data_IF_729408509423
#
_entry.id   IF_729408509423
#
_cell.length_a   1.000
_cell.length_b   1.000
_cell.length_c   1.000
_cell.angle_alpha   90.00
_cell.angle_beta   90.00
_cell.angle_gamma   90.00
#
_symmetry.space_group_name_H-M   'P 1'
#
loop_
_entity.id
_entity.type
_entity.pdbx_description
1 polymer ?
#
# COMPACT_ATOMS: atom_id res chain seq x y z
N UNK A 1 -7.50 58.90 35.19
CA UNK A 1 -7.17 57.64 35.65
C UNK A 1 -7.44 56.69 34.97
N UNK A 2 -7.02 56.22 34.20
CA UNK A 2 -7.29 55.29 33.02
C UNK A 2 -6.46 53.94 33.11
N UNK A 3 -6.60 52.82 34.21
CA UNK A 3 -6.07 51.20 34.36
C UNK A 3 -6.08 50.95 33.04
N UNK A 4 -4.66 50.59 31.93
CA UNK A 4 -5.04 49.30 31.30
C UNK A 4 -4.58 48.53 31.95
N UNK A 5 -6.06 46.92 31.70
CA UNK A 5 -5.13 45.74 31.68
C UNK A 5 -4.41 45.60 30.34
N UNK A 6 -3.36 44.67 30.95
CA UNK A 6 -2.36 44.25 29.99
C UNK A 6 -2.50 42.61 30.04
N UNK A 7 -3.26 42.98 28.99
CA UNK A 7 -3.69 41.03 28.39
C UNK A 7 -1.92 39.96 28.46
N UNK A 8 -1.62 39.63 29.68
CA UNK A 8 -0.23 39.06 29.30
C UNK A 8 -0.51 37.40 28.38
N UNK A 9 -0.98 37.78 27.16
CA UNK A 9 -0.47 36.15 26.41
C UNK A 9 0.50 34.97 27.06
N UNK A 10 0.91 34.69 27.74
CA UNK A 10 1.50 33.54 28.64
C UNK A 10 2.40 33.09 26.88
N UNK A 11 2.66 33.13 26.13
CA UNK A 11 3.30 32.16 25.36
C UNK A 11 3.75 30.60 26.32
N UNK A 12 3.47 29.67 25.96
CA UNK A 12 4.12 28.44 26.82
C UNK A 12 5.00 28.23 25.19
N UNK A 13 6.35 27.94 25.86
CA UNK A 13 7.48 27.88 25.60
C UNK A 13 7.38 26.40 24.48
N UNK A 14 6.98 26.07 23.24
CA UNK A 14 7.30 24.83 22.64
C UNK A 14 8.99 24.35 22.91
N UNK A 15 9.23 23.62 24.14
CA UNK A 15 10.21 23.10 24.07
C UNK A 15 10.40 22.18 22.69
N UNK A 16 11.31 22.45 21.82
CA UNK A 16 12.07 22.00 20.70
C UNK A 16 12.85 20.87 21.55
N UNK A 17 12.35 20.14 22.22
CA UNK A 17 12.97 18.13 22.40
C UNK A 17 13.73 17.85 21.27
N UNK A 18 14.93 17.93 20.70
CA UNK A 18 14.99 17.75 19.64
C UNK A 18 15.65 15.78 19.83
N UNK A 19 14.95 15.73 19.42
CA UNK A 19 14.70 13.80 19.57
C UNK A 19 16.37 13.86 18.79
N UNK A 20 17.46 13.17 19.39
CA UNK A 20 18.53 13.28 18.78
C UNK A 20 19.05 12.08 17.71
N UNK A 21 18.12 12.18 16.61
CA UNK A 21 18.44 11.34 15.71
C UNK A 21 19.46 11.78 14.40
N UNK A 22 20.32 11.15 14.79
CA UNK A 22 21.45 11.53 13.50
C UNK A 22 21.49 11.08 12.80
N UNK A 23 21.71 12.16 11.64
CA UNK A 23 21.63 11.66 10.35
C UNK A 23 22.08 10.65 9.64
N UNK A 24 21.88 10.01 8.28
CA UNK A 24 22.57 8.81 7.75
C UNK A 24 23.93 8.82 7.21
N UNK A 25 24.98 9.85 7.93
CA UNK A 25 26.04 10.34 7.16
C UNK A 25 26.93 8.73 7.31
N UNK A 26 26.91 8.28 8.15
CA UNK A 26 27.92 7.25 8.71
C UNK A 26 27.50 5.29 8.88
N UNK A 27 28.22 4.57 8.68
CA UNK A 27 27.82 3.74 9.11
C UNK A 27 26.95 3.00 10.45
N UNK A 28 27.74 4.25 11.18
CA UNK A 28 27.41 3.49 12.83
C UNK A 28 26.02 3.92 12.86
N UNK A 29 25.41 5.11 12.17
CA UNK A 29 23.83 5.82 12.09
C UNK A 29 23.36 4.72 11.54
N UNK A 30 23.66 3.86 10.02
CA UNK A 30 22.81 3.10 9.69
C UNK A 30 22.19 1.84 10.71
N UNK A 31 23.28 1.49 11.40
CA UNK A 31 23.00 0.38 12.06
C UNK A 31 21.99 0.66 13.08
N UNK A 32 21.33 2.23 13.72
CA UNK A 32 20.37 2.11 14.84
C UNK A 32 19.19 2.62 13.90
N UNK A 33 18.78 1.88 12.64
CA UNK A 33 17.47 2.07 12.16
C UNK A 33 17.61 1.00 11.36
N UNK A 34 18.39 -0.07 11.60
CA UNK A 34 18.22 -1.56 10.84
C UNK A 34 17.03 -2.28 11.45
N UNK A 35 16.67 -2.35 12.78
CA UNK A 35 15.29 -2.60 12.97
C UNK A 35 14.50 -2.45 12.60
N UNK A 36 14.36 -1.11 11.74
CA UNK A 36 12.93 -0.64 11.69
C UNK A 36 13.32 -1.04 10.07
N UNK A 37 13.98 -0.95 9.30
CA UNK A 37 14.52 -1.08 7.91
C UNK A 37 14.06 -2.54 7.88
N UNK A 38 14.41 -3.79 8.79
CA UNK A 38 14.34 -5.03 9.34
C UNK A 38 12.76 -5.56 9.22
N UNK A 39 12.05 -4.03 10.16
CA UNK A 39 10.78 -4.84 10.30
C UNK A 39 10.04 -4.40 8.78
N UNK A 40 10.60 -3.58 7.77
CA UNK A 40 9.74 -3.34 6.60
C UNK A 40 9.85 -4.53 5.71
N UNK A 41 11.38 -5.19 5.68
CA UNK A 41 11.46 -6.06 5.03
C UNK A 41 10.77 -7.61 5.15
N UNK A 42 10.48 -7.57 6.50
CA UNK A 42 9.45 -8.48 7.13
C UNK A 42 8.18 -8.48 6.83
N UNK A 43 7.97 -7.08 6.66
CA UNK A 43 6.36 -6.38 6.22
C UNK A 43 6.06 -7.13 5.26
N UNK A 44 7.13 -6.77 4.04
CA UNK A 44 7.01 -7.01 2.53
C UNK A 44 6.92 -8.13 2.55
N UNK A 45 7.55 -8.95 3.17
CA UNK A 45 7.70 -11.07 3.28
C UNK A 45 6.33 -11.16 3.48
N UNK A 46 5.96 -10.98 4.42
CA UNK A 46 4.56 -11.30 5.18
C UNK A 46 3.46 -11.21 4.40
N UNK A 47 3.31 -10.37 3.24
CA UNK A 47 2.01 -9.88 2.51
C UNK A 47 2.02 -10.57 1.06
N UNK A 48 3.40 -11.33 0.70
CA UNK A 48 3.24 -11.54 -0.36
C UNK A 48 3.68 -13.12 -0.41
N UNK A 49 4.11 -13.45 0.72
CA UNK A 49 4.66 -15.37 1.55
C UNK A 49 3.37 -16.04 1.04
N UNK A 50 2.11 -15.27 1.57
CA UNK A 50 0.90 -16.05 1.46
C UNK A 50 0.46 -15.81 0.75
N UNK A 51 0.83 -15.20 -0.89
CA UNK A 51 -0.61 -14.44 -1.81
C UNK A 51 -0.66 -16.28 -2.41
N UNK A 52 0.05 -16.97 -3.06
CA UNK A 52 -0.42 -18.01 -3.66
C UNK A 52 -1.18 -18.68 -2.45
N UNK A 53 -0.68 -19.20 -1.38
CA UNK A 53 -1.27 -20.05 -1.05
C UNK A 53 -3.00 -19.78 -0.55
N UNK A 54 -3.02 -18.16 -0.48
CA UNK A 54 -4.80 -17.20 0.01
C UNK A 54 -5.42 -17.61 -0.98
N UNK A 55 -4.53 -17.36 -2.50
CA UNK A 55 -5.73 -17.46 -3.91
C UNK A 55 -6.21 -18.95 -3.73
N UNK A 56 -5.58 -20.06 -3.66
CA UNK A 56 -5.57 -21.62 -4.26
C UNK A 56 -6.37 -21.94 -2.94
N UNK A 57 -6.51 -21.80 -1.75
CA UNK A 57 -7.51 -21.66 -0.63
C UNK A 57 -8.51 -21.64 -0.88
N UNK A 58 -8.32 -20.36 -1.36
CA UNK A 58 -9.69 -19.85 -1.26
C UNK A 58 -10.64 -20.17 -2.84
N UNK A 59 -9.67 -20.80 -3.52
CA UNK A 59 -10.15 -21.28 -4.89
C UNK A 59 -10.84 -22.60 -4.61
N UNK A 60 -9.64 -23.59 -3.98
CA UNK A 60 -9.89 -24.94 -3.97
C UNK A 60 -10.66 -25.89 -2.55
N UNK A 61 -10.23 -24.89 -1.52
CA UNK A 61 -10.94 -25.61 0.06
C UNK A 61 -12.37 -24.73 0.21
N UNK A 62 -12.23 -23.34 0.37
CA UNK A 62 -12.89 -22.60 0.62
C UNK A 62 -14.15 -22.42 -0.39
N UNK A 63 -13.95 -22.40 -1.91
CA UNK A 63 -14.96 -22.41 -2.92
C UNK A 63 -15.41 -21.61 -3.57
N UNK A 64 -14.65 -20.62 -3.16
CA UNK A 64 -15.71 -18.97 -3.32
C UNK A 64 -15.81 -19.02 -4.82
N UNK A 65 -16.57 -17.87 -5.02
CA UNK A 65 -16.73 -17.25 -6.65
C UNK A 65 -15.56 -15.85 -6.72
N UNK A 66 -15.63 -15.86 -7.92
CA UNK A 66 -14.56 -14.62 -8.29
C UNK A 66 -14.67 -13.03 -7.41
N UNK A 67 -16.14 -13.13 -7.79
CA UNK A 67 -16.91 -11.58 -7.24
C UNK A 67 -16.92 -12.22 -5.56
N UNK A 68 -17.25 -13.13 -4.90
CA UNK A 68 -16.93 -13.50 -3.59
C UNK A 68 -15.76 -12.82 -3.09
N UNK A 69 -14.31 -13.76 -3.50
CA UNK A 69 -12.98 -13.74 -3.37
C UNK A 69 -12.47 -12.03 -3.64
N UNK A 70 -13.41 -11.60 -4.74
CA UNK A 70 -12.90 -10.23 -4.76
C UNK A 70 -13.26 -9.37 -3.79
N UNK A 71 -14.81 -9.52 -3.63
CA UNK A 71 -15.21 -8.62 -2.20
C UNK A 71 -14.86 -8.85 -0.49
N UNK A 72 -14.20 -10.34 -0.61
CA UNK A 72 -13.28 -10.35 0.90
C UNK A 72 -11.94 -10.07 0.77
N UNK A 73 -11.30 -9.48 0.12
CA UNK A 73 -9.84 -9.19 -0.02
C UNK A 73 -10.36 -7.52 -0.39
N UNK A 74 -11.47 -7.26 -0.65
CA UNK A 74 -12.00 -5.53 -0.65
C UNK A 74 -12.13 -5.51 0.88
N UNK A 75 -12.85 -6.38 1.41
CA UNK A 75 -13.02 -5.78 3.06
C UNK A 75 -11.97 -5.98 4.11
N UNK A 76 -11.40 -7.18 3.98
CA UNK A 76 -10.01 -7.36 4.22
C UNK A 76 -8.81 -5.73 4.30
N UNK A 77 -9.24 -5.03 3.31
CA UNK A 77 -8.33 -4.06 3.05
C UNK A 77 -8.86 -2.50 3.87
N UNK A 78 -10.14 -2.60 4.17
CA UNK A 78 -10.72 -2.08 4.70
C UNK A 78 -9.80 -0.98 6.34
N UNK A 79 -9.55 -1.73 6.53
CA UNK A 79 -8.57 -1.29 8.03
C UNK A 79 -7.31 -0.44 7.73
N UNK A 80 -7.03 -0.27 6.30
CA UNK A 80 -5.76 0.23 5.65
C UNK A 80 -6.23 1.33 5.49
N UNK A 81 -7.66 2.09 5.58
CA UNK A 81 -8.55 3.13 5.17
C UNK A 81 -9.03 4.06 6.38
N UNK A 82 -8.30 3.48 7.60
CA UNK A 82 -8.44 3.87 8.97
C UNK A 82 -7.09 4.20 9.71
N UNK A 83 -5.79 4.53 8.80
CA UNK A 83 -4.38 4.92 9.13
C UNK A 83 -3.92 6.61 9.90
N UNK A 84 -5.51 7.22 9.26
CA UNK A 84 -5.19 8.50 10.47
C UNK A 84 -5.64 7.98 11.74
N UNK A 85 -6.68 7.11 12.13
CA UNK A 85 -7.33 6.96 13.44
C UNK A 85 -6.45 6.23 14.27
N UNK A 86 -5.50 4.87 13.47
CA UNK A 86 -4.66 4.49 14.04
C UNK A 86 -3.10 5.42 14.83
N UNK A 87 -2.73 6.40 13.75
CA UNK A 87 -1.97 7.25 14.64
C UNK A 87 -2.59 8.03 15.65
N UNK A 88 -3.59 8.61 15.24
CA UNK A 88 -4.28 9.31 16.83
C UNK A 88 -3.96 8.68 17.72
N UNK A 89 -4.78 7.47 17.76
CA UNK A 89 -4.78 6.59 19.08
C UNK A 89 -3.27 6.41 19.88
N UNK A 90 -2.27 5.78 19.02
CA UNK A 90 -0.96 5.82 19.24
C UNK A 90 -0.62 7.31 20.21
N UNK A 91 -0.57 8.18 19.47
CA UNK A 91 0.08 10.11 19.53
C UNK A 91 -1.00 10.36 20.67
N UNK A 92 -2.27 10.18 21.38
CA UNK A 92 -3.08 10.40 22.29
C UNK A 92 -2.76 9.96 23.54
N UNK A 93 -2.56 8.22 23.59
CA UNK A 93 -2.72 7.61 24.52
C UNK A 93 -1.20 6.73 24.39
N UNK A 94 -0.50 6.94 25.19
CA UNK A 94 1.06 6.03 25.35
C UNK A 94 0.88 4.67 25.78
N UNK A 95 1.41 3.49 25.44
CA UNK A 95 0.95 2.31 25.80
C UNK A 95 2.30 1.64 26.28
N UNK A 96 2.16 1.31 28.21
CA UNK A 96 3.81 1.48 28.70
C UNK A 96 4.46 2.52 28.48
N UNK A 97 4.04 3.59 28.76
CA UNK A 97 5.16 5.16 28.45
C UNK A 97 5.69 4.84 27.22
N UNK A 98 5.14 3.77 26.10
CA UNK A 98 5.74 4.15 24.83
C UNK A 98 5.20 4.46 23.28
N UNK A 99 5.18 5.19 23.03
CA UNK A 99 4.09 5.36 21.79
C UNK A 99 3.65 5.08 20.70
N UNK A 100 4.99 4.18 20.19
CA UNK A 100 4.78 3.44 18.76
C UNK A 100 5.29 1.83 19.23
N UNK A 101 6.44 1.42 19.87
CA UNK A 101 6.77 0.57 19.96
C UNK A 101 5.95 -0.71 20.84
N UNK A 102 5.39 -0.17 21.74
CA UNK A 102 4.47 -0.94 22.55
C UNK A 102 2.82 -1.32 21.59
N UNK A 103 2.60 -0.61 20.71
CA UNK A 103 1.37 -1.00 19.88
C UNK A 103 2.09 -1.90 18.52
N UNK A 104 3.68 -1.19 18.00
CA UNK A 104 3.46 -2.03 16.97
C UNK A 104 3.86 -4.02 17.62
N UNK A 105 4.74 -3.87 18.71
CA UNK A 105 4.63 -5.19 19.31
C UNK A 105 3.45 -5.88 19.59
N UNK A 106 2.17 -5.54 20.00
CA UNK A 106 0.97 -5.81 20.61
C UNK A 106 0.53 -6.00 19.37
N UNK A 107 0.30 -5.63 18.37
CA UNK A 107 -0.58 -5.82 17.30
C UNK A 107 0.11 -6.54 16.20
N UNK A 108 1.76 -6.77 16.19
CA UNK A 108 1.80 -7.79 15.59
C UNK A 108 1.80 -9.25 16.17
N UNK A 109 1.67 -9.02 17.34
CA UNK A 109 1.52 -10.69 17.82
C UNK A 109 -0.37 -10.92 17.74
N UNK A 110 -0.83 -9.81 17.58
CA UNK A 110 -2.23 -9.80 17.30
C UNK A 110 -2.42 -10.82 15.73
N UNK A 111 -1.73 -10.16 15.08
CA UNK A 111 -1.39 -10.64 13.51
C UNK A 111 -1.05 -11.85 13.53
N UNK A 112 -0.61 -12.06 14.34
CA UNK A 112 0.32 -13.70 14.17
C UNK A 112 -0.57 -14.44 14.83
N UNK A 113 -1.47 -14.11 15.54
CA UNK A 113 -2.26 -15.29 16.39
C UNK A 113 -3.60 -15.32 15.31
N UNK A 114 -4.17 -14.22 14.56
CA UNK A 114 -5.06 -14.53 13.45
C UNK A 114 -4.66 -15.20 12.46
N UNK A 115 -3.38 -15.23 11.97
CA UNK A 115 -2.62 -16.40 10.86
C UNK A 115 -2.66 -17.66 11.45
N UNK A 116 -2.66 -18.44 12.73
CA UNK A 116 -3.00 -19.19 13.53
C UNK A 116 -4.26 -19.62 13.24
N UNK A 117 -5.28 -18.77 13.36
CA UNK A 117 -6.57 -18.84 13.80
C UNK A 117 -6.98 -18.99 12.05
N UNK A 118 -6.77 -18.66 11.05
CA UNK A 118 -7.09 -18.83 9.82
C UNK A 118 -7.61 -20.35 9.29
N UNK A 119 -6.59 -21.12 9.53
CA UNK A 119 -6.79 -22.43 9.33
C UNK A 119 -7.89 -23.43 10.33
N UNK A 120 -8.04 -23.05 11.03
CA UNK A 120 -8.86 -23.88 12.47
C UNK A 120 -10.15 -23.25 12.41
N UNK A 121 -10.48 -22.10 11.56
CA UNK A 121 -12.00 -21.41 11.56
C UNK A 121 -12.52 -22.67 10.70
N UNK A 122 -14.35 -22.61 11.05
CA UNK A 122 -15.41 -22.89 9.99
C UNK A 122 -14.76 -22.54 8.41
N UNK A 123 -15.58 -22.83 7.25
CA UNK A 123 -15.06 -22.45 5.88
C UNK A 123 -16.52 -21.92 5.63
N UNK A 124 -16.46 -20.58 6.70
CA UNK A 124 -17.56 -19.71 6.25
C UNK A 124 -17.17 -18.15 5.85
N UNK A 125 -17.30 -17.78 4.79
CA UNK A 125 -17.01 -16.55 3.92
C UNK A 125 -17.20 -15.35 5.41
N UNK A 126 -18.22 -15.14 5.98
CA UNK A 126 -18.49 -14.45 7.11
C UNK A 126 -16.79 -14.46 8.00
N UNK A 127 -16.70 -15.43 8.33
CA UNK A 127 -15.76 -15.80 9.68
C UNK A 127 -14.14 -15.77 9.52
N UNK A 128 -13.99 -16.31 7.97
CA UNK A 128 -12.74 -16.30 7.25
C UNK A 128 -12.39 -14.18 6.75
N UNK A 129 -13.28 -14.21 6.26
CA UNK A 129 -13.17 -12.68 5.94
C UNK A 129 -13.15 -11.75 7.57
N UNK A 130 -14.01 -12.00 8.28
CA UNK A 130 -13.45 -10.98 9.86
C UNK A 130 -12.30 -11.71 10.16
N UNK A 131 -11.60 -12.86 10.43
CA UNK A 131 -10.36 -13.35 10.35
C UNK A 131 -9.36 -12.19 9.62
N UNK A 132 -8.89 -12.33 8.30
CA UNK A 132 -8.50 -11.58 7.73
C UNK A 132 -8.31 -10.38 7.40
N UNK A 133 -9.50 -9.78 8.08
CA UNK A 133 -9.56 -8.72 8.27
C UNK A 133 -8.93 -7.80 9.59
N UNK A 134 -9.15 -8.67 10.45
CA UNK A 134 -8.37 -8.75 11.70
C UNK A 134 -6.82 -8.71 11.74
N UNK A 135 -6.28 -9.57 11.32
CA UNK A 135 -5.20 -9.83 10.59
C UNK A 135 -4.65 -8.74 9.92
N UNK A 136 -5.20 -8.39 9.09
CA UNK A 136 -5.06 -7.11 8.16
C UNK A 136 -4.64 -5.88 8.83
N UNK A 137 -5.71 -5.74 9.90
CA UNK A 137 -5.80 -4.19 10.80
C UNK A 137 -4.98 -4.63 11.87
N UNK A 138 -4.59 -5.77 12.32
CA UNK A 138 -3.55 -5.74 12.99
C UNK A 138 -2.12 -4.86 12.98
N UNK A 139 -1.72 -5.81 11.20
CA UNK A 139 -0.59 -5.59 11.10
C UNK A 139 -0.46 -4.00 10.17
N UNK A 140 -1.49 -3.92 9.87
CA UNK A 140 -1.92 -1.83 9.48
C UNK A 140 -1.94 -0.92 10.86
N UNK A 141 -1.90 -1.32 11.58
CA UNK A 141 -1.68 -0.52 12.87
C UNK A 141 -0.21 -0.40 13.05
N UNK A 142 0.61 -1.73 13.39
CA UNK A 142 1.90 -1.86 13.42
C UNK A 142 2.76 -0.98 12.15
N UNK A 143 2.47 -0.76 10.75
CA UNK A 143 2.71 -0.34 10.00
C UNK A 143 2.75 0.79 10.01
N UNK A 144 1.19 1.53 10.35
CA UNK A 144 1.18 3.00 10.76
C UNK A 144 2.28 3.50 11.88
N UNK A 145 2.74 2.75 12.52
CA UNK A 145 3.85 3.47 14.01
C UNK A 145 5.12 2.88 13.26
N UNK A 146 5.07 1.79 12.52
CA UNK A 146 6.72 2.38 11.69
C UNK A 146 7.01 3.41 10.74
N UNK A 147 5.66 3.74 10.09
CA UNK A 147 5.45 5.13 9.08
C UNK A 147 5.55 6.50 9.94
N UNK A 148 5.68 6.31 11.38
CA UNK A 148 5.39 7.30 12.00
C UNK A 148 6.64 7.86 12.24
N UNK A 149 7.03 6.60 13.09
CA UNK A 149 8.63 6.47 13.48
C UNK A 149 9.43 7.00 12.15
N UNK A 150 9.52 6.36 11.18
CA UNK A 150 10.27 6.88 9.64
C UNK A 150 9.97 8.13 9.38
N UNK A 151 8.56 8.62 9.69
CA UNK A 151 8.69 10.24 9.13
C UNK A 151 9.68 11.06 10.11
N UNK A 152 9.67 10.82 11.39
CA UNK A 152 10.45 10.96 12.88
C UNK A 152 11.82 11.52 12.25
N UNK A 153 12.57 10.13 11.82
CA UNK A 153 13.80 9.99 11.64
C UNK A 153 14.01 11.10 10.03
N UNK A 154 12.87 10.71 9.22
CA UNK A 154 13.40 11.55 8.34
C UNK A 154 13.47 13.22 7.91
N UNK A 155 12.47 13.32 9.17
CA UNK A 155 12.98 15.30 9.48
C UNK A 155 14.39 15.48 9.96
N UNK A 156 15.28 14.43 10.64
CA UNK A 156 16.26 14.76 10.97
C UNK A 156 17.60 14.52 9.47
N UNK A 157 17.13 14.32 8.48
CA UNK A 157 17.65 14.13 7.22
C UNK A 157 18.23 15.58 6.83
N UNK A 158 19.60 15.59 6.33
CA UNK A 158 20.23 16.76 6.29
C UNK A 158 19.59 17.06 4.89
N UNK A 159 19.62 17.96 4.22
CA UNK A 159 18.96 18.51 2.74
C UNK A 159 19.62 17.37 1.53
N UNK A 160 20.60 17.29 1.56
CA UNK A 160 21.53 16.50 0.43
C UNK A 160 21.04 14.90 0.66
N UNK A 161 20.44 14.84 1.73
CA UNK A 161 19.89 13.46 1.99
C UNK A 161 18.54 12.80 2.02
N UNK A 162 17.56 14.05 2.05
CA UNK A 162 16.56 13.51 1.90
C UNK A 162 15.58 13.00 1.44
N UNK A 163 14.85 12.19 1.94
CA UNK A 163 14.69 10.74 1.30
C UNK A 163 15.22 9.67 1.80
N UNK A 164 16.47 9.53 2.10
CA UNK A 164 17.25 8.27 1.85
C UNK A 164 16.50 7.45 2.82
N UNK A 165 16.45 7.25 3.88
CA UNK A 165 15.63 6.68 4.70
C UNK A 165 14.06 5.95 4.22
N UNK A 166 13.52 7.20 3.91
CA UNK A 166 11.98 6.50 2.91
C UNK A 166 12.30 5.91 1.68
N UNK A 167 13.46 5.87 0.67
CA UNK A 167 13.76 5.13 -0.38
C UNK A 167 14.46 3.55 -0.02
N UNK A 168 15.13 3.68 1.40
CA UNK A 168 15.53 2.46 1.88
C UNK A 168 14.41 1.07 2.35
N UNK A 169 13.57 2.25 3.31
CA UNK A 169 12.46 1.55 3.56
C UNK A 169 11.41 0.63 2.71
N UNK A 170 11.48 1.00 1.37
CA UNK A 170 10.56 0.97 0.32
C UNK A 170 11.23 -0.23 -0.47
N UNK A 171 12.83 0.14 -0.56
CA UNK A 171 13.45 -0.80 -0.96
C UNK A 171 13.70 -2.46 -0.24
N UNK A 172 13.55 -2.31 1.47
CA UNK A 172 13.32 -3.27 2.20
C UNK A 172 12.25 -4.18 1.43
N UNK A 173 11.51 -3.04 2.01
CA UNK A 173 10.00 -3.94 1.88
C UNK A 173 9.65 -4.60 0.64
N UNK A 174 10.10 -4.19 -0.63
CA UNK A 174 9.92 -4.55 -2.17
C UNK A 174 10.95 -5.91 -2.02
N UNK A 175 12.30 -5.67 -1.64
CA UNK A 175 13.15 -6.89 -0.81
C UNK A 175 12.44 -8.28 -0.61
N UNK A 176 11.86 -7.78 0.59
CA UNK A 176 11.06 -8.95 1.35
C UNK A 176 10.01 -9.70 0.34
N UNK A 177 9.28 -8.81 0.17
CA UNK A 177 8.13 -9.64 -1.06
C UNK A 177 8.85 -9.83 -2.36
N UNK A 178 10.30 -10.12 -3.02
CA UNK A 178 10.94 -10.40 -3.56
C UNK A 178 11.13 -12.09 -3.09
N UNK A 179 11.50 -11.90 -2.13
CA UNK A 179 11.90 -13.54 -1.13
C UNK A 179 10.68 -14.02 -0.91
N UNK A 180 9.77 -13.77 -0.62
CA UNK A 180 8.16 -14.03 -0.19
C UNK A 180 7.61 -14.75 -1.36
N UNK A 181 7.88 -14.29 -2.93
CA UNK A 181 7.19 -14.19 -4.08
C UNK A 181 8.01 -15.42 -4.65
N UNK A 182 9.39 -15.43 -4.05
CA UNK A 182 10.12 -16.87 -4.76
C UNK A 182 10.43 -18.07 -3.79
N UNK A 183 9.57 -17.79 -2.62
CA UNK A 183 9.35 -19.22 -1.80
C UNK A 183 7.98 -19.14 -1.37
N UNK A 184 6.56 -18.24 -1.89
CA UNK A 184 5.56 -18.88 -1.17
C UNK A 184 4.74 -19.78 -2.10
N UNK A 185 5.13 -19.29 -3.90
CA UNK A 185 4.69 -20.93 -4.34
C UNK A 185 5.12 -22.62 -3.91
N UNK A 186 6.70 -22.60 -3.60
CA UNK A 186 7.28 -23.46 -3.28
C UNK A 186 6.78 -24.15 -1.88
N UNK A 187 6.60 -22.82 -1.10
CA UNK A 187 6.19 -23.68 0.22
C UNK A 187 4.52 -24.07 -0.15
N UNK A 188 3.66 -23.66 -0.81
CA UNK A 188 2.55 -23.94 -0.90
C UNK A 188 2.43 -25.13 -1.97
N UNK A 189 3.47 -25.62 -2.96
CA UNK A 189 3.07 -26.86 -3.38
C UNK A 189 3.44 -28.20 -2.50
N UNK A 190 4.59 -27.88 -1.52
CA UNK A 190 5.23 -28.80 -0.58
C UNK A 190 4.27 -28.92 0.50
N UNK A 191 3.82 -28.06 1.29
CA UNK A 191 3.20 -28.14 2.39
C UNK A 191 1.65 -27.94 2.31
N UNK A 192 0.96 -27.23 1.47
CA UNK A 192 0.06 -26.64 1.67
C UNK A 192 -0.89 -25.23 2.14
N UNK A 193 -1.95 -25.06 1.82
CA UNK A 193 -1.97 -23.42 1.88
C UNK A 193 -1.95 -23.22 3.91
N UNK A 194 -2.76 -24.48 4.45
CA UNK A 194 -2.94 -24.56 5.89
C UNK A 194 -1.64 -23.92 6.53
N UNK A 195 -0.70 -25.16 6.22
CA UNK A 195 0.64 -24.86 7.00
C UNK A 195 1.51 -23.50 6.54
N UNK A 196 1.47 -23.01 5.31
CA UNK A 196 1.87 -22.02 5.17
C UNK A 196 1.35 -20.72 5.96
N UNK A 197 -0.02 -20.35 6.28
CA UNK A 197 -0.79 -19.88 6.91
C UNK A 197 -0.10 -19.85 8.40
N UNK A 198 0.46 -21.07 8.86
CA UNK A 198 0.78 -21.13 10.13
C UNK A 198 2.70 -21.26 9.87
N UNK A 199 2.86 -21.00 8.95
CA UNK A 199 4.54 -20.61 8.73
C UNK A 199 4.34 -19.30 8.92
N UNK A 200 3.35 -18.36 8.08
CA UNK A 200 3.34 -16.99 8.08
C UNK A 200 3.11 -16.39 9.66
N UNK A 201 2.68 -17.01 10.34
CA UNK A 201 1.94 -16.45 11.65
C UNK A 201 3.87 -16.24 12.33
N UNK A 202 4.98 -17.02 12.19
CA UNK A 202 6.17 -16.37 12.63
C UNK A 202 6.48 -15.41 12.06
N UNK A 203 6.61 -14.86 11.10
CA UNK A 203 6.45 -13.74 10.52
C UNK A 203 6.38 -12.10 11.60
N UNK A 204 4.70 -12.40 11.64
CA UNK A 204 4.95 -11.33 12.27
C UNK A 204 5.03 -11.20 13.97
N UNK A 205 5.88 -12.12 14.35
CA UNK A 205 6.59 -13.01 15.54
C UNK A 205 7.65 -12.10 15.34
N UNK A 206 8.25 -12.31 14.19
CA UNK A 206 9.69 -11.79 14.18
C UNK A 206 9.34 -10.43 14.02
N UNK A 207 8.40 -9.54 12.99
CA UNK A 207 8.25 -8.05 13.13
C UNK A 207 8.21 -7.79 14.89
N UNK A 208 7.41 -8.46 15.61
CA UNK A 208 7.03 -8.15 16.95
C UNK A 208 8.30 -7.88 17.84
N UNK A 209 9.20 -9.18 17.51
CA UNK A 209 10.50 -9.04 17.89
C UNK A 209 11.76 -7.88 17.97
N UNK A 210 11.49 -7.55 16.53
CA UNK A 210 12.19 -6.46 15.84
C UNK A 210 12.07 -5.04 16.79
N UNK A 211 10.79 -5.19 16.85
CA UNK A 211 10.22 -3.68 17.23
C UNK A 211 10.39 -3.57 18.51
N UNK A 212 10.85 -4.38 19.44
CA UNK A 212 11.15 -4.64 20.55
C UNK A 212 12.80 -3.42 20.86
N UNK A 213 13.87 -3.62 19.29
CA UNK A 213 14.84 -3.06 19.14
C UNK A 213 14.95 -1.61 18.88
N UNK A 214 13.73 -1.13 18.14
CA UNK A 214 13.18 -0.41 17.62
C UNK A 214 13.47 1.13 19.25
N UNK A 215 14.54 2.14 18.45
CA UNK A 215 14.35 3.07 19.26
C UNK A 215 13.02 3.68 19.76
N UNK A 216 12.60 4.10 20.59
CA UNK A 216 11.50 5.05 20.92
C UNK A 216 11.33 5.15 22.44
N UNK A 217 10.81 6.77 22.30
CA UNK A 217 11.43 7.65 23.74
C UNK A 217 10.09 7.58 24.65
N UNK A 218 10.68 7.34 26.04
CA UNK A 218 9.00 7.70 27.07
C UNK A 218 8.58 8.56 27.23
N UNK A 219 7.56 8.26 27.37
CA UNK A 219 6.64 9.89 27.33
C UNK A 219 5.17 9.18 27.82
N UNK A 220 4.62 10.49 28.78
CA UNK A 220 3.59 10.14 29.53
C UNK A 220 2.53 11.91 28.78
N UNK A 221 3.33 12.40 28.00
CA UNK A 221 2.39 13.58 27.04
C UNK A 221 1.69 13.27 26.63
N UNK A 222 0.12 13.87 26.66
CA UNK A 222 -1.02 13.55 26.01
C UNK A 222 -1.16 14.43 25.34
N UNK A 223 -1.36 14.97 24.15
CA UNK A 223 -1.74 15.46 23.00
C UNK A 223 -2.88 15.73 22.53
N UNK A 224 -3.23 17.24 22.56
CA UNK A 224 -4.37 17.69 22.27
C UNK A 224 -5.08 17.72 21.32
N UNK A 225 -5.91 16.47 20.95
CA UNK A 225 -6.29 15.92 19.88
C UNK A 225 -7.11 16.64 18.81
N UNK A 226 -8.05 18.01 20.11
CA UNK A 226 -8.69 18.74 19.12
C UNK A 226 -7.98 19.92 18.18
N UNK A 227 -6.81 20.26 18.54
CA UNK A 227 -6.00 21.19 18.25
C UNK A 227 -5.38 20.46 16.72
N UNK A 228 -5.36 18.87 16.76
CA UNK A 228 -4.44 18.60 15.56
C UNK A 228 -5.53 18.44 14.83
N UNK A 229 -6.71 18.29 15.14
CA UNK A 229 -8.06 17.80 14.53
C UNK A 229 -8.29 19.30 13.05
N UNK A 230 -8.46 20.50 14.22
CA UNK A 230 -8.55 21.64 13.27
C UNK A 230 -7.56 22.08 12.76
N UNK A 231 -6.38 22.03 13.39
CA UNK A 231 -5.48 21.90 11.84
C UNK A 231 -5.03 21.40 10.84
N UNK A 232 -5.72 20.00 10.45
CA UNK A 232 -5.70 18.78 9.87
C UNK A 232 -6.79 19.17 8.86
N UNK A 233 -8.01 19.67 9.24
CA UNK A 233 -9.46 20.05 8.84
C UNK A 233 -8.94 21.37 7.76
N UNK A 234 -8.55 22.36 8.62
CA UNK A 234 -8.18 23.36 8.01
C UNK A 234 -6.85 22.94 6.40
N UNK A 235 -5.75 22.50 6.52
CA UNK A 235 -5.13 21.80 5.45
C UNK A 235 -5.73 20.79 4.74
N UNK A 236 -6.43 20.36 4.86
CA UNK A 236 -7.52 19.48 3.76
C UNK A 236 -8.40 20.32 3.20
N UNK A 237 -8.78 21.40 3.75
CA UNK A 237 -9.38 22.15 2.60
C UNK A 237 -8.76 23.01 1.57
N UNK A 238 -7.24 23.06 1.63
CA UNK A 238 -6.92 23.80 0.78
C UNK A 238 -7.09 23.32 -0.79
N UNK A 239 -7.30 23.94 -1.51
CA UNK A 239 -7.19 23.80 -3.16
C UNK A 239 -6.26 22.80 -3.70
N UNK A 240 -4.58 23.20 -3.40
CA UNK A 240 -3.88 22.38 -3.50
C UNK A 240 -3.59 21.57 -2.80
N UNK A 241 -4.47 20.75 -1.99
CA UNK A 241 -4.84 19.76 -1.37
C UNK A 241 -5.37 18.70 -1.85
N UNK A 242 -6.94 19.07 -1.76
CA UNK A 242 -7.76 18.63 -2.52
C UNK A 242 -7.95 17.63 -3.37
N UNK A 243 -7.61 19.11 -4.68
CA UNK A 243 -7.66 18.46 -5.87
C UNK A 243 -6.27 16.94 -6.27
N UNK A 244 -5.65 17.36 -5.70
CA UNK A 244 -4.47 16.08 -6.16
C UNK A 244 -4.81 14.82 -5.28
N UNK A 245 -5.50 15.10 -3.99
CA UNK A 245 -6.15 14.02 -3.39
C UNK A 245 -7.12 13.54 -3.99
N UNK A 246 -7.98 14.19 -4.84
CA UNK A 246 -9.61 13.51 -5.16
C UNK A 246 -9.01 13.15 -6.84
N UNK A 247 -7.93 13.59 -7.11
CA UNK A 247 -6.94 13.12 -8.86
C UNK A 247 -6.57 12.00 -7.99
N UNK A 248 -5.56 11.46 -7.12
CA UNK A 248 -4.96 10.33 -6.49
C UNK A 248 -6.41 9.22 -6.57
N UNK A 249 -7.45 9.60 -5.73
CA UNK A 249 -8.58 8.58 -5.10
C UNK A 249 -8.95 8.14 -6.63
N UNK A 250 -9.40 9.23 -7.58
CA UNK A 250 -9.68 8.60 -9.26
C UNK A 250 -8.70 7.41 -10.03
N UNK A 251 -7.68 7.88 -9.79
CA UNK A 251 -6.50 6.53 -10.00
C UNK A 251 -7.28 5.37 -9.64
N UNK A 252 -7.28 5.27 -7.90
CA UNK A 252 -7.41 4.50 -7.13
C UNK A 252 -9.06 3.21 -7.11
N UNK A 253 -10.11 4.26 -7.87
CA UNK A 253 -11.35 3.74 -7.34
C UNK A 253 -11.72 3.15 -8.53
N UNK A 254 -11.04 3.01 -10.28
CA UNK A 254 -11.45 2.43 -11.09
C UNK A 254 -11.76 0.65 -10.98
N UNK A 255 -12.43 0.11 -11.18
CA UNK A 255 -12.99 -0.99 -11.18
C UNK A 255 -11.98 -1.57 -11.48
N UNK A 256 -11.56 -3.08 -10.65
CA UNK A 256 -10.47 -4.25 -10.91
C UNK A 256 -11.04 -5.47 -11.36
N UNK A 257 -10.62 -5.91 -12.19
CA UNK A 257 -11.23 -7.08 -13.12
C UNK A 257 -9.90 -8.60 -12.17
N UNK A 258 -9.02 -7.91 -11.36
CA UNK A 258 -8.05 -9.12 -11.04
C UNK A 258 -8.72 -10.07 -10.25
N UNK A 259 -9.59 -10.45 -9.63
CA UNK A 259 -10.27 -12.01 -9.15
C UNK A 259 -11.33 -12.59 -10.03
N UNK A 260 -11.72 -11.81 -11.13
CA UNK A 260 -11.80 -12.53 -12.44
C UNK A 260 -11.24 -13.39 -13.42
N UNK A 261 -9.61 -12.37 -13.58
CA UNK A 261 -8.44 -13.00 -13.86
C UNK A 261 -7.56 -13.82 -12.85
N UNK A 262 -7.52 -13.84 -12.11
CA UNK A 262 -6.86 -14.99 -11.48
C UNK A 262 -7.93 -16.11 -11.37
N UNK A 263 -8.83 -16.41 -11.46
CA UNK A 263 -9.70 -18.00 -12.23
C UNK A 263 -9.86 -18.13 -13.64
N UNK A 264 -9.73 -17.09 -14.29
CA UNK A 264 -9.28 -17.47 -15.84
C UNK A 264 -7.76 -17.66 -15.66
N UNK A 265 -7.02 -17.29 -15.37
CA UNK A 265 -5.54 -18.24 -15.42
C UNK A 265 -5.51 -19.52 -14.94
N UNK A 266 -6.18 -19.31 -13.45
CA UNK A 266 -5.99 -20.83 -13.17
C UNK A 266 -6.90 -22.06 -13.89
N UNK A 267 -8.67 -21.48 -14.04
CA UNK A 267 -8.94 -22.49 -14.47
C UNK A 267 -9.16 -22.68 -15.77
N UNK A 268 -9.26 -21.58 -16.65
CA UNK A 268 -8.99 -21.62 -18.54
C UNK A 268 -7.70 -22.01 -18.77
N UNK A 269 -6.87 -21.44 -18.49
CA UNK A 269 -5.69 -21.53 -18.91
C UNK A 269 -4.49 -22.28 -18.52
N UNK A 270 -5.22 -22.87 -17.12
CA UNK A 270 -4.76 -23.99 -16.36
C UNK A 270 -3.13 -23.61 -15.70
N UNK A 271 -2.93 -22.64 -15.20
CA UNK A 271 -1.81 -21.94 -14.23
C UNK A 271 -1.63 -22.86 -13.43
N UNK A 272 -0.08 -22.95 -13.41
CA UNK A 272 -0.06 -23.54 -12.05
C UNK A 272 0.56 -22.51 -11.19
N UNK A 273 0.25 -23.09 -9.46
CA UNK A 273 1.36 -22.37 -8.13
C UNK A 273 2.58 -22.20 -8.87
N UNK A 274 3.74 -22.69 -9.73
CA UNK A 274 4.53 -21.89 -9.94
C UNK A 274 4.85 -21.01 -11.35
N UNK A 275 3.81 -21.11 -12.03
CA UNK A 275 3.79 -19.74 -12.54
C UNK A 275 3.08 -18.42 -12.01
N UNK A 276 2.47 -19.11 -11.35
CA UNK A 276 1.77 -17.92 -10.76
C UNK A 276 3.05 -17.03 -9.60
N UNK A 277 4.04 -17.86 -9.00
CA UNK A 277 5.20 -17.59 -8.54
C UNK A 277 5.71 -16.87 -8.89
N UNK A 278 6.18 -17.41 -10.37
CA UNK A 278 6.93 -16.87 -11.32
C UNK A 278 6.44 -15.16 -11.59
N UNK A 279 5.28 -15.19 -11.94
CA UNK A 279 4.59 -13.99 -12.13
C UNK A 279 5.25 -12.77 -10.95
N UNK A 280 4.59 -12.98 -9.85
CA UNK A 280 4.61 -12.30 -8.65
C UNK A 280 6.16 -12.21 -8.16
N UNK A 281 7.28 -13.04 -8.64
CA UNK A 281 8.59 -12.65 -8.60
C UNK A 281 8.90 -11.41 -9.15
N UNK A 282 8.67 -11.78 -10.61
CA UNK A 282 8.74 -10.58 -12.09
C UNK A 282 8.21 -9.37 -11.72
N UNK A 283 6.97 -9.27 -10.92
CA UNK A 283 6.50 -7.75 -10.15
C UNK A 283 6.99 -7.14 -9.81
N UNK A 284 7.91 -8.08 -8.37
CA UNK A 284 8.78 -7.58 -7.68
C UNK A 284 10.03 -6.80 -8.52
N UNK A 285 10.61 -7.51 -8.97
CA UNK A 285 11.79 -7.29 -9.95
C UNK A 285 11.51 -6.31 -11.02
N UNK A 286 10.76 -6.03 -11.19
CA UNK A 286 9.98 -4.76 -12.68
C UNK A 286 9.85 -3.81 -11.69
N UNK A 287 9.30 -3.70 -9.88
CA UNK A 287 8.75 -2.65 -9.35
C UNK A 287 9.91 -1.99 -8.52
N UNK A 288 10.94 -2.58 -8.90
CA UNK A 288 12.37 -2.42 -7.78
C UNK A 288 12.93 -2.02 -9.03
N UNK A 289 12.95 -2.16 -10.96
CA UNK A 289 13.62 -1.23 -11.32
C UNK A 289 12.72 -0.46 -12.15
N UNK A 290 11.36 -0.68 -12.28
CA UNK A 290 10.95 1.23 -12.33
C UNK A 290 10.61 2.06 -11.12
N UNK A 291 11.11 2.04 -10.19
CA UNK A 291 11.58 2.61 -9.34
C UNK A 291 12.92 3.01 -9.33
N UNK A 292 13.71 2.85 -10.07
CA UNK A 292 15.03 3.23 -10.03
C UNK A 292 15.12 4.15 -11.20
N UNK A 293 14.48 3.21 -12.32
CA UNK A 293 14.52 4.11 -13.70
C UNK A 293 13.30 5.34 -13.47
N UNK A 294 12.16 5.52 -12.49
CA UNK A 294 11.67 7.04 -12.21
C UNK A 294 12.27 7.50 -11.23
N UNK A 295 13.47 7.51 -10.52
CA UNK A 295 14.37 8.00 -9.45
C UNK A 295 15.44 8.90 -10.49
N UNK A 296 16.00 7.83 -11.57
CA UNK A 296 17.01 8.42 -12.64
C UNK A 296 16.92 9.21 -13.27
N UNK A 297 15.81 9.12 -14.52
CA UNK A 297 15.06 9.40 -15.40
C UNK A 297 13.61 10.68 -15.09
N UNK A 298 12.76 10.43 -14.51
CA UNK A 298 11.69 10.80 -14.42
C UNK A 298 11.44 11.80 -13.07
N UNK A 299 12.54 12.04 -12.20
CA UNK A 299 11.83 12.92 -11.50
C UNK A 299 11.75 14.36 -11.84
N UNK A 300 12.47 14.64 -12.16
CA UNK A 300 12.26 15.80 -13.43
C UNK A 300 11.56 16.58 -13.84
N UNK A 301 10.70 15.02 -14.39
CA UNK A 301 9.14 15.07 -15.16
C UNK A 301 8.11 16.16 -14.65
N UNK A 302 7.34 16.74 -15.20
CA UNK A 302 6.22 17.15 -14.55
C UNK A 302 5.40 16.10 -14.42
N UNK A 303 4.49 16.20 -13.13
CA UNK A 303 3.19 15.27 -12.92
C UNK A 303 2.09 15.00 -13.74
N UNK A 304 1.64 15.91 -14.20
CA UNK A 304 0.69 15.91 -15.60
C UNK A 304 1.22 15.04 -16.61
N UNK A 305 2.42 15.39 -17.56
CA UNK A 305 2.89 14.60 -18.22
C UNK A 305 3.13 12.97 -17.90
N UNK A 306 3.86 13.07 -16.54
CA UNK A 306 4.03 11.34 -16.31
C UNK A 306 3.15 10.62 -16.38
N UNK A 307 2.00 10.91 -15.44
CA UNK A 307 0.48 10.38 -15.51
C UNK A 307 -0.07 10.55 -16.49
N UNK A 308 -0.47 11.45 -17.50
CA UNK A 308 -0.81 11.68 -18.75
C UNK A 308 -0.39 10.07 -19.92
N UNK A 309 0.83 9.89 -19.99
CA UNK A 309 1.53 9.06 -20.66
C UNK A 309 1.41 7.93 -19.94
N UNK A 310 1.32 7.99 -18.50
CA UNK A 310 1.51 6.51 -18.02
C UNK A 310 0.34 6.09 -17.88
N UNK A 311 -1.08 6.61 -17.19
CA UNK A 311 -2.10 6.73 -17.76
C UNK A 311 -2.88 6.03 -18.96
N UNK A 312 -1.97 6.65 -20.21
CA UNK A 312 -2.70 6.13 -21.68
C UNK A 312 -2.09 5.14 -22.20
N UNK A 313 -0.84 4.85 -21.44
CA UNK A 313 -0.22 3.52 -21.80
C UNK A 313 -0.50 2.15 -21.20
N UNK A 314 -0.94 2.74 -19.70
CA UNK A 314 -1.59 1.57 -19.05
C UNK A 314 -2.85 0.99 -19.93
N UNK A 315 -4.22 1.86 -19.81
CA UNK A 315 -5.32 1.56 -21.14
C UNK A 315 -4.88 0.90 -21.88
N UNK A 316 -3.81 1.02 -22.75
CA UNK A 316 -3.82 0.38 -24.16
C UNK A 316 -3.02 -0.78 -23.77
N UNK A 317 -2.00 -1.65 -22.83
CA UNK A 317 -1.66 -2.21 -22.79
C UNK A 317 -2.28 -3.30 -21.83
N UNK A 318 -3.43 -2.74 -21.24
CA UNK A 318 -4.60 -3.53 -20.27
C UNK A 318 -5.59 -4.03 -21.38
N UNK A 319 -5.91 -3.03 -22.75
CA UNK A 319 -6.32 -4.23 -23.45
C UNK A 319 -5.87 -4.98 -24.18
N UNK A 320 -4.62 -5.23 -24.45
CA UNK A 320 -3.91 -6.36 -24.77
C UNK A 320 -4.47 -7.38 -24.23
N UNK A 321 -4.80 -7.73 -23.07
CA UNK A 321 -4.87 -8.68 -22.37
C UNK A 321 -6.81 -9.56 -22.56
N UNK A 322 -7.07 -8.31 -23.67
CA UNK A 322 -8.69 -9.12 -24.62
C UNK A 322 -7.80 -10.05 -25.52
N UNK A 323 -6.77 -10.12 -26.30
CA UNK A 323 -6.09 -11.07 -27.01
C UNK A 323 -6.12 -12.12 -26.63
N UNK A 324 -5.61 -12.25 -25.24
CA UNK A 324 -5.88 -13.27 -24.34
C UNK A 324 -6.93 -13.73 -24.11
N UNK A 325 -7.65 -13.14 -23.35
CA UNK A 325 -9.13 -13.95 -22.94
C UNK A 325 -9.88 -14.05 -23.63
N UNK A 326 -10.04 -13.57 -25.20
CA UNK A 326 -10.19 -13.96 -26.53
C UNK A 326 -9.93 -15.67 -27.75
N UNK A 327 -8.67 -15.73 -26.88
CA UNK A 327 -7.51 -16.94 -27.30
C UNK A 327 -6.93 -16.35 -28.46
N UNK A 328 -6.53 -14.77 -29.38
CA UNK A 328 -5.96 -14.43 -30.51
C UNK A 328 -4.41 -14.80 -30.45
N UNK A 329 -3.82 -14.67 -28.88
CA UNK A 329 -2.69 -14.95 -29.14
C UNK A 329 -2.47 -16.22 -29.16
N UNK A 330 -2.80 -17.26 -29.25
CA UNK A 330 -2.76 -18.37 -29.98
C UNK A 330 -3.05 -18.78 -31.34
N UNK A 331 -4.29 -18.09 -32.32
CA UNK A 331 -3.74 -18.23 -33.76
C UNK A 331 -2.51 -17.03 -33.87
N UNK A 332 -1.87 -16.13 -32.86
CA UNK A 332 -0.45 -15.56 -33.34
C UNK A 332 0.80 -16.62 -33.11
N UNK A 333 0.65 -17.73 -32.86
CA UNK A 333 1.61 -18.93 -32.01
C UNK A 333 2.11 -18.74 -30.76
N UNK A 334 0.94 -17.70 -29.90
CA UNK A 334 1.98 -16.93 -28.75
C UNK A 334 1.35 -18.24 -27.85
N UNK A 335 2.33 -18.67 -26.99
CA UNK A 335 1.73 -19.52 -25.70
C UNK A 335 0.73 -18.64 -24.78
N UNK A 336 -0.34 -19.03 -24.49
CA UNK A 336 -0.74 -17.71 -22.90
C UNK A 336 0.66 -17.53 -22.47
N UNK A 337 1.10 -18.22 -21.45
CA UNK A 337 1.80 -17.99 -20.14
C UNK A 337 2.83 -17.41 -20.49
N UNK A 338 3.45 -17.47 -21.94
CA UNK A 338 4.27 -16.26 -22.55
C UNK A 338 3.87 -14.90 -22.67
N UNK A 339 2.71 -14.95 -23.24
CA UNK A 339 1.65 -13.71 -23.26
C UNK A 339 1.31 -12.62 -22.17
N UNK A 340 0.98 -13.55 -20.79
CA UNK A 340 0.73 -13.26 -19.97
C UNK A 340 1.76 -12.44 -19.36
N UNK A 341 2.94 -12.94 -19.49
CA UNK A 341 3.68 -12.65 -18.96
C UNK A 341 4.78 -11.63 -19.07
N UNK A 342 4.85 -11.31 -20.45
CA UNK A 342 5.67 -10.46 -20.96
C UNK A 342 4.62 -8.83 -20.66
N UNK A 343 2.84 -9.41 -20.80
CA UNK A 343 1.97 -7.55 -20.80
C UNK A 343 2.27 -7.76 -19.18
N UNK A 344 2.30 -8.96 -18.07
CA UNK A 344 2.74 -8.15 -16.59
C UNK A 344 3.55 -7.62 -16.20
N UNK A 345 4.84 -7.81 -16.94
CA UNK A 345 5.90 -6.79 -16.97
C UNK A 345 5.79 -5.71 -17.54
N UNK A 346 5.20 -5.60 -18.82
CA UNK A 346 5.19 -4.21 -19.19
C UNK A 346 4.44 -3.51 -18.65
N UNK A 347 3.03 -4.14 -18.20
CA UNK A 347 1.99 -3.52 -17.65
C UNK A 347 2.78 -2.97 -16.28
N UNK A 348 3.22 -3.99 -15.20
CA UNK A 348 3.50 -3.60 -14.21
C UNK A 348 5.19 -2.36 -13.84
N UNK A 349 5.63 -2.22 -14.80
CA UNK A 349 6.93 -1.02 -15.06
C UNK A 349 6.02 0.00 -15.57
N UNK A 350 4.98 0.33 -16.28
CA UNK A 350 4.17 1.40 -16.60
C UNK A 350 3.48 1.98 -15.17
N UNK A 351 2.63 1.23 -14.77
CA UNK A 351 1.80 0.98 -13.25
C UNK A 351 2.90 1.78 -12.27
N UNK A 352 4.27 1.87 -12.11
CA UNK A 352 5.16 1.96 -11.29
C UNK A 352 5.38 3.56 -11.71
N UNK A 353 5.26 3.72 -12.95
CA UNK A 353 5.54 5.57 -13.34
C UNK A 353 4.08 6.14 -13.23
N UNK A 354 3.07 5.29 -12.62
CA UNK A 354 1.92 5.98 -12.16
C UNK A 354 1.98 5.62 -10.49
N UNK A 355 2.60 5.28 -10.33
CA UNK A 355 2.36 4.60 -8.16
C UNK A 355 3.83 5.53 -7.66
N UNK A 356 4.64 5.70 -8.33
CA UNK A 356 5.70 6.28 -7.96
C UNK A 356 5.34 8.29 -8.25
N UNK A 357 5.52 8.58 -8.88
CA UNK A 357 5.06 10.28 -8.61
C UNK A 357 3.42 10.51 -7.77
N UNK A 358 3.00 9.40 -7.48
CA UNK A 358 1.43 9.63 -6.47
C UNK A 358 2.44 9.60 -5.23
N UNK A 359 3.17 8.12 -4.70
CA UNK A 359 3.71 8.59 -3.47
C UNK A 359 4.53 9.99 -3.21
N UNK A 360 5.05 10.63 -4.27
CA UNK A 360 6.02 11.27 -4.19
C UNK A 360 5.05 13.07 -4.02
N UNK A 361 4.08 13.05 -4.91
CA UNK A 361 3.20 14.02 -5.25
C UNK A 361 2.15 13.91 -3.45
N UNK A 362 1.92 12.73 -3.14
CA UNK A 362 1.26 12.84 -1.45
C UNK A 362 2.61 13.15 -0.35
N UNK A 363 3.76 13.16 -0.36
CA UNK A 363 4.59 13.92 0.40
C UNK A 363 5.02 15.11 0.04
N UNK A 364 4.72 15.61 -1.24
CA UNK A 364 5.16 17.02 -1.20
C UNK A 364 3.77 17.90 -0.38
N UNK A 365 2.46 17.38 -0.88
CA UNK A 365 1.50 18.39 -0.23
C UNK A 365 1.90 18.24 0.82
N UNK A 366 2.03 18.08 1.91
CA UNK A 366 1.96 17.38 3.34
C UNK A 366 2.83 18.69 3.86
N UNK A 367 2.14 20.42 4.27
CA UNK A 367 2.59 20.59 4.94
C UNK A 367 3.35 21.04 6.63
N UNK A 368 4.52 21.82 6.92
CA UNK A 368 5.08 22.00 8.40
C UNK A 368 4.16 21.25 9.36
N UNK A 369 4.54 20.54 10.29
CA UNK A 369 3.75 20.59 11.83
C UNK A 369 2.40 19.62 11.42
N UNK A 370 2.27 18.75 10.40
CA UNK A 370 1.00 18.03 10.42
C UNK A 370 1.66 17.08 9.38
N UNK A 371 2.61 16.73 8.61
CA UNK A 371 2.93 15.82 7.78
C UNK A 371 3.23 14.76 8.16
N UNK A 372 2.95 14.08 8.93
CA UNK A 372 3.23 12.49 9.29
C UNK A 372 0.84 12.01 9.30
N UNK A 373 0.37 13.30 9.86
CA UNK A 373 -1.03 12.96 9.50
C UNK A 373 -1.94 13.11 8.42
N UNK A 374 -1.24 14.17 7.81
CA UNK A 374 -1.70 14.63 6.41
C UNK A 374 -1.25 13.30 4.95
N UNK A 375 -0.04 12.89 5.64
CA UNK A 375 0.26 11.70 4.67
C UNK A 375 -0.18 10.42 5.07
N UNK A 376 -0.90 10.24 5.71
CA UNK A 376 -1.21 8.85 6.70
C UNK A 376 -2.63 9.07 6.05
N UNK A 377 -3.32 10.36 5.85
CA UNK A 377 -4.39 10.73 5.26
C UNK A 377 -4.87 10.57 4.02
N UNK A 378 -3.46 11.21 2.89
CA UNK A 378 -3.77 10.71 1.19
C UNK A 378 -3.35 9.18 0.98
N UNK A 379 -2.42 8.62 2.06
CA UNK A 379 -2.22 7.15 1.76
C UNK A 379 -3.88 6.28 2.28
N UNK A 380 -4.74 6.30 2.66
CA UNK A 380 -5.89 6.14 3.43
C UNK A 380 -6.71 6.52 2.16
N UNK A 381 -6.89 7.82 1.95
CA UNK A 381 -7.60 7.60 0.43
C UNK A 381 -7.30 6.82 -0.84
N UNK A 382 -5.86 6.47 -1.06
CA UNK A 382 -5.68 5.49 -2.13
C UNK A 382 -6.04 3.98 -1.60
N UNK A 383 -5.58 3.67 -0.18
CA UNK A 383 -6.54 2.44 0.26
C UNK A 383 -7.80 2.52 0.16
N UNK A 384 -8.93 3.77 0.41
CA UNK A 384 -10.04 3.48 -0.07
C UNK A 384 -10.85 3.20 -1.17
N UNK A 385 -10.01 4.10 -1.94
CA UNK A 385 -9.86 4.10 -3.47
C UNK A 385 -9.69 2.26 -3.92
N UNK A 386 -8.74 1.64 -3.21
CA UNK A 386 -8.45 0.11 -3.58
C UNK A 386 -9.96 -0.56 -3.25
N UNK A 387 -10.22 -0.50 -2.21
CA UNK A 387 -11.24 -1.13 -1.54
C UNK A 387 -12.41 -0.95 -2.32
N UNK A 388 -12.94 0.45 -2.93
CA UNK A 388 -14.33 0.41 -3.32
C UNK A 388 -13.78 -0.07 -4.95
N UNK A 389 -12.38 0.08 -5.70
CA UNK A 389 -12.11 -0.86 -6.46
C UNK A 389 -12.15 -2.18 -7.09
N UNK A 390 -12.05 -2.66 -5.66
CA UNK A 390 -12.21 -4.17 -5.57
C UNK A 390 -13.86 -4.52 -5.89
N UNK A 391 -14.71 -3.17 -4.72
CA UNK A 391 -16.31 -3.81 -4.75
C UNK A 391 -16.73 -3.48 -6.18
N UNK A 392 -16.30 -2.42 -6.77
CA UNK A 392 -17.02 -2.50 -8.31
C UNK A 392 -16.20 -3.67 -8.67
N UNK A 393 -15.36 -4.28 -8.93
CA UNK A 393 -15.02 -4.99 -9.98
C UNK A 393 -16.04 -6.28 -9.43
N UNK A 394 -15.99 -6.34 -8.20
CA UNK A 394 -16.92 -7.87 -7.67
C UNK A 394 -18.66 -7.39 -8.05
N UNK A 395 -19.14 -6.52 -8.47
CA UNK A 395 -20.18 -6.38 -8.57
C UNK A 395 -20.22 -6.05 -10.33
N UNK A 396 -19.45 -5.85 -11.17
CA UNK A 396 -19.52 -5.57 -11.92
C UNK A 396 -19.38 -7.16 -12.79
N UNK A 397 -18.21 -7.88 -12.06
CA UNK A 397 -18.32 -9.20 -12.30
C UNK A 397 -19.70 -10.25 -11.46
N UNK A 398 -20.47 -9.75 -11.03
CA UNK A 398 -21.66 -10.95 -10.68
C UNK A 398 -22.56 -10.04 -12.01
N UNK A 399 -22.49 -8.86 -11.97
CA UNK A 399 -23.93 -8.11 -13.12
C UNK A 399 -23.57 -8.92 -14.42
N UNK A 400 -22.08 -9.45 -15.21
CA UNK A 400 -21.71 -9.66 -16.68
C UNK A 400 -22.09 -11.47 -16.34
N UNK A 401 -22.44 -12.08 -14.90
CA UNK A 401 -22.00 -13.38 -14.73
C UNK A 401 -20.82 -14.08 -15.16
N UNK A 402 -20.19 -13.53 -14.87
CA UNK A 402 -18.45 -14.01 -14.79
C UNK A 402 -18.72 -14.97 -13.78
N UNK A 403 -18.48 -16.24 -13.98
CA UNK A 403 -18.33 -17.21 -12.48
C UNK A 403 -16.91 -18.17 -12.77
N UNK A 404 -16.75 -18.63 -11.72
CA UNK A 404 -15.53 -19.42 -11.53
C UNK A 404 -15.14 -20.67 -12.99
N UNK A 405 -16.23 -20.66 -13.77
CA UNK A 405 -16.28 -21.50 -14.59
C UNK A 405 -17.05 -21.32 -16.28
N UNK A 406 -17.55 -20.25 -16.14
CA UNK A 406 -18.06 -19.24 -16.93
C UNK A 406 -17.35 -17.97 -17.45
N UNK A 407 -16.39 -18.34 -18.68
CA UNK A 407 -15.42 -16.78 -18.46
C UNK A 407 -15.97 -16.16 -20.18
N UNK A 408 -17.14 -16.35 -20.73
CA UNK A 408 -18.02 -16.02 -21.75
C UNK A 408 -18.09 -14.50 -21.83
N UNK A 409 -18.47 -13.56 -21.12
CA UNK A 409 -18.42 -12.19 -20.75
C UNK A 409 -17.11 -11.48 -19.88
N UNK A 410 -15.79 -12.16 -19.38
CA UNK A 410 -14.90 -11.79 -19.16
C UNK A 410 -14.26 -10.53 -19.81
N UNK A 411 -14.18 -10.94 -21.45
CA UNK A 411 -13.97 -9.57 -22.59
C UNK A 411 -14.53 -8.28 -22.09
N UNK A 412 -16.18 -8.18 -22.01
CA UNK A 412 -16.90 -7.15 -21.80
C UNK A 412 -16.59 -6.52 -20.08
N UNK A 413 -15.99 -7.60 -19.22
CA UNK A 413 -15.70 -7.54 -18.00
C UNK A 413 -14.61 -6.29 -17.97
N UNK A 414 -13.59 -6.84 -18.80
CA UNK A 414 -12.09 -6.62 -18.71
C UNK A 414 -12.33 -4.81 -19.73
N UNK A 415 -13.31 -4.90 -20.70
CA UNK A 415 -13.53 -3.54 -21.36
C UNK A 415 -13.87 -2.91 -20.44
N UNK A 416 -15.14 -2.90 -19.71
CA UNK A 416 -15.93 -2.02 -19.20
C UNK A 416 -14.35 -1.55 -17.74
N UNK A 417 -13.83 -2.43 -17.50
CA UNK A 417 -12.76 -1.68 -16.32
C UNK A 417 -12.38 -0.69 -16.98
N UNK A 418 -11.59 -1.00 -17.93
CA UNK A 418 -10.02 -0.62 -18.66
C UNK A 418 -11.00 0.97 -19.12
N UNK A 419 -12.02 0.95 -19.69
CA UNK A 419 -12.83 2.10 -20.18
C UNK A 419 -12.74 3.23 -19.04
N UNK A 420 -12.95 2.70 -17.94
CA UNK A 420 -12.76 3.23 -16.47
C UNK A 420 -11.62 4.16 -16.29
N UNK A 421 -10.77 3.24 -16.57
CA UNK A 421 -9.62 3.70 -16.09
C UNK A 421 -8.90 4.96 -17.06
N UNK A 422 -9.89 5.55 -18.12
CA UNK A 422 -9.85 6.66 -18.91
C UNK A 422 -10.31 7.65 -17.76
N UNK A 423 -10.97 7.98 -17.23
CA UNK A 423 -11.68 8.25 -16.38
C UNK A 423 -10.49 9.82 -15.36
N UNK A 424 -9.65 9.23 -15.15
CA UNK A 424 -8.55 9.75 -14.47
C UNK A 424 -7.90 10.78 -15.57
N UNK A 425 -7.87 10.44 -16.89
CA UNK A 425 -7.31 11.18 -17.86
C UNK A 425 -7.59 12.33 -18.00
N UNK A 426 -9.09 12.44 -17.88
CA UNK A 426 -10.34 13.81 -18.03
C UNK A 426 -9.87 14.88 -16.38
N UNK A 427 -9.40 14.28 -15.27
CA UNK A 427 -9.25 14.77 -13.90
C UNK A 427 -7.76 15.54 -14.02
N UNK A 428 -6.44 15.07 -15.20
CA UNK A 428 -5.39 15.84 -15.17
C UNK A 428 -5.69 16.98 -15.50
N UNK A 429 -6.21 18.12 -15.60
CA UNK A 429 -6.41 19.61 -15.26
C UNK A 429 -7.04 19.93 -13.93
N UNK A 430 -7.08 19.07 -12.81
CA UNK A 430 -7.09 19.04 -11.64
C UNK A 430 -5.52 19.53 -11.07
N UNK A 431 -4.50 19.04 -11.29
CA UNK A 431 -3.33 19.29 -11.06
C UNK A 431 -2.76 20.58 -11.75
N UNK A 432 -3.46 21.17 -12.73
CA UNK A 432 -3.11 22.32 -12.72
C UNK A 432 -2.77 23.66 -11.99
N UNK A 433 -1.66 24.36 -11.66
CA UNK A 433 -1.37 25.11 -10.82
C UNK A 433 0.01 24.64 -9.59
N UNK A 434 -0.48 23.61 -9.60
CA UNK A 434 0.78 22.46 -8.63
C UNK A 434 2.13 22.67 -9.11
N UNK A 435 2.64 23.43 -10.52
CA UNK A 435 3.85 23.39 -10.74
C UNK A 435 4.55 24.84 -10.42
N UNK A 436 3.49 25.47 -10.61
CA UNK A 436 4.01 26.78 -9.79
C UNK A 436 4.89 26.99 -8.49
N UNK A 437 3.85 26.35 -7.45
CA UNK A 437 4.19 26.10 -5.93
C UNK A 437 5.30 25.36 -6.17
N UNK A 438 5.48 24.75 -7.25
CA UNK A 438 6.84 23.33 -6.50
C UNK A 438 8.63 23.86 -7.34
N UNK A 439 8.63 25.09 -7.09
CA UNK A 439 9.80 25.88 -7.36
C UNK A 439 10.89 25.73 -6.28
N UNK A 440 12.07 25.59 -6.19
CA UNK A 440 12.89 25.37 -5.28
C UNK A 440 12.65 26.70 -3.88
N UNK A 441 12.00 27.83 -4.35
CA UNK A 441 11.64 29.13 -3.44
C UNK A 441 10.21 28.99 -2.77
N UNK A 442 9.96 27.57 -3.20
CA UNK A 442 8.21 27.60 -2.84
C UNK A 442 8.16 27.33 -0.95
N UNK A 443 9.77 27.05 -0.60
CA UNK A 443 9.57 26.57 0.73
C UNK A 443 10.18 27.09 1.86
N UNK A 444 10.66 28.80 1.36
CA UNK A 444 11.49 29.86 2.84
C UNK A 444 10.35 30.22 3.14
#
# INVERSE_FOLDING_TARGET
>A
MATRHADTKRQIPVSDEKINYKPFATDKQMRQHLPLLFFYALLGFSFQFTSVAMRYWMMETVKVSPAQMAAMFGVSAIPWCLKPVYGFISDSKPLFGYRRRSYMVGFSFMSAYMWILLPLVPHDEFIITLVMTLASGSMCFADVMADSLLVEVARVEEDAQKGTIQSWSWMMRFGGGLLAAGTGAIAYDNMGAENVFLLNSMVPVAIAISSMFIPDERTDRQVHWRQTGTKLWTAVRKPGIYKPAFFIFLICVTPSCGGAMTFFYERELRFTPDEFGALDVMEYVVKIFGTFVYKRYLRHVSFIRIFGWALLMSFLLENTLLLLVLHVNRDMGIPDYVFAFAERVVLTLVVQFVTMPMVVLGARLCPKGVEGTLYALLMSVTNFGGVISAEWGSLFTGMLGVTSTNFTNLWKLLLLCNLCDLIPLAALPLLRGLQHETGPDAYI
#
